data_IF_474348905143
#
_entry.id   IF_474348905143
#
_cell.length_a   1.000
_cell.length_b   1.000
_cell.length_c   1.000
_cell.angle_alpha   90.00
_cell.angle_beta   90.00
_cell.angle_gamma   90.00
#
_symmetry.space_group_name_H-M   'P 1'
#
loop_
_entity.id
_entity.type
_entity.pdbx_description
1 polymer ?
#
# COMPACT_ATOMS: atom_id res chain seq x y z
N UNK A 1 32.73 -5.96 -20.43
CA UNK A 1 31.83 -4.54 -21.12
C UNK A 1 30.86 -4.01 -20.50
N UNK A 2 30.73 -3.24 -19.44
CA UNK A 2 29.86 -2.50 -18.55
C UNK A 2 28.73 -1.91 -19.84
N UNK A 3 27.66 -1.99 -20.57
CA UNK A 3 26.56 -1.53 -20.72
C UNK A 3 25.76 -0.42 -19.95
N UNK A 4 26.15 0.71 -20.11
CA UNK A 4 25.55 2.10 -19.55
C UNK A 4 23.78 1.52 -18.59
N UNK A 5 23.84 1.42 -17.52
CA UNK A 5 23.04 1.08 -16.92
C UNK A 5 21.94 2.57 -16.95
N UNK A 6 20.84 2.36 -17.63
CA UNK A 6 19.97 3.35 -17.65
C UNK A 6 18.96 3.37 -16.47
N UNK A 7 18.73 5.07 -16.50
CA UNK A 7 18.21 5.25 -15.34
C UNK A 7 16.72 4.27 -14.99
N UNK A 8 16.26 3.94 -14.06
CA UNK A 8 16.02 2.68 -13.83
C UNK A 8 16.66 1.58 -12.92
N UNK A 9 17.77 0.78 -13.68
CA UNK A 9 18.61 -0.15 -13.48
C UNK A 9 19.38 -0.41 -11.98
N UNK A 10 19.43 0.69 -11.57
CA UNK A 10 20.41 0.53 -9.79
C UNK A 10 18.94 1.05 -8.76
N UNK A 11 19.47 0.24 -7.65
CA UNK A 11 18.54 0.51 -6.42
C UNK A 11 18.37 2.45 -6.05
N UNK A 12 19.26 3.23 -6.27
CA UNK A 12 19.64 4.37 -6.35
C UNK A 12 19.08 5.03 -7.46
N UNK A 13 18.93 4.81 -8.71
CA UNK A 13 18.00 5.05 -9.53
C UNK A 13 16.59 5.13 -9.02
N UNK A 14 15.97 4.36 -8.92
CA UNK A 14 14.64 4.28 -8.42
C UNK A 14 14.38 4.58 -7.25
N UNK A 15 15.08 4.77 -5.93
CA UNK A 15 15.20 5.18 -4.38
C UNK A 15 15.04 7.12 -4.78
N UNK A 16 15.69 7.52 -5.90
CA UNK A 16 15.59 8.55 -6.82
C UNK A 16 14.39 9.15 -7.37
N UNK A 17 13.50 7.81 -7.74
CA UNK A 17 12.75 8.21 -8.49
C UNK A 17 10.80 8.60 -7.42
N UNK A 18 11.27 7.21 -6.50
CA UNK A 18 10.28 7.42 -5.47
C UNK A 18 10.16 8.83 -4.59
N UNK A 19 11.92 9.17 -4.48
CA UNK A 19 11.75 10.36 -3.65
C UNK A 19 11.26 11.81 -4.30
N UNK A 20 12.25 11.93 -5.59
CA UNK A 20 11.50 13.04 -6.09
C UNK A 20 10.42 13.58 -7.04
N UNK A 21 10.13 11.84 -7.42
CA UNK A 21 8.77 11.93 -8.59
C UNK A 21 7.52 11.49 -7.17
N UNK A 22 8.18 10.51 -7.01
CA UNK A 22 6.47 9.95 -5.94
C UNK A 22 6.18 10.80 -4.65
N UNK A 23 7.18 11.71 -3.90
CA UNK A 23 6.98 12.25 -2.71
C UNK A 23 6.98 11.25 -1.84
N UNK A 24 7.73 10.04 -1.85
CA UNK A 24 7.85 8.98 -0.91
C UNK A 24 9.26 9.24 -0.53
N UNK A 25 9.55 9.13 1.13
CA UNK A 25 10.48 9.30 1.78
C UNK A 25 10.98 7.84 1.95
N UNK A 26 11.77 7.71 0.30
CA UNK A 26 12.24 6.19 0.27
C UNK A 26 14.13 6.58 0.60
N UNK A 27 14.79 5.50 1.10
CA UNK A 27 15.98 5.12 1.44
C UNK A 27 15.93 4.05 1.42
N UNK A 28 18.09 3.99 0.64
CA UNK A 28 18.29 2.48 0.14
C UNK A 28 19.25 2.61 1.78
N UNK A 29 18.28 1.12 1.90
CA UNK A 29 18.74 0.46 3.63
C UNK A 29 18.74 -0.93 3.60
N UNK A 30 19.61 -1.65 4.10
CA UNK A 30 21.39 -1.02 4.23
C UNK A 30 21.76 -0.72 3.14
N UNK A 31 22.68 -0.27 2.80
CA UNK A 31 23.14 1.26 1.78
C UNK A 31 24.14 -0.20 0.86
N UNK A 32 25.00 -1.47 1.38
CA UNK A 32 25.17 -2.37 0.68
C UNK A 32 24.09 -3.28 0.14
N UNK A 33 23.09 -3.86 0.40
CA UNK A 33 22.50 -4.61 0.05
C UNK A 33 20.99 -4.09 -1.17
N UNK A 34 21.41 -2.80 -1.22
CA UNK A 34 20.15 -2.38 -2.32
C UNK A 34 18.59 -2.37 -2.26
N UNK A 35 18.13 -2.38 -1.01
CA UNK A 35 16.79 -2.63 -0.41
C UNK A 35 16.38 -1.35 -0.21
N UNK A 36 15.32 -1.02 -1.16
CA UNK A 36 14.46 -0.10 -0.90
C UNK A 36 13.28 0.08 -0.02
N UNK A 37 13.33 1.23 1.50
CA UNK A 37 12.59 1.44 2.43
C UNK A 37 12.03 2.64 2.65
N UNK A 38 10.73 2.73 2.83
CA UNK A 38 10.25 4.24 3.13
C UNK A 38 10.19 3.80 4.83
N UNK A 39 10.28 4.58 5.96
CA UNK A 39 9.96 4.86 7.23
C UNK A 39 8.14 5.32 7.39
N UNK A 40 7.16 5.05 7.81
CA UNK A 40 5.84 5.43 7.91
C UNK A 40 6.13 6.96 8.85
N UNK A 41 5.00 7.79 8.63
CA UNK A 41 5.46 8.66 9.42
C UNK A 41 4.58 10.31 8.54
N UNK A 42 5.59 10.28 7.32
CA UNK A 42 4.96 11.19 6.27
C UNK A 42 4.33 10.43 5.52
N UNK A 43 3.76 9.33 5.82
CA UNK A 43 3.29 8.17 4.55
C UNK A 43 2.70 7.45 5.47
N UNK A 44 1.31 6.65 5.91
CA UNK A 44 0.29 5.87 6.42
C UNK A 44 0.32 4.86 5.52
N UNK A 45 0.53 3.53 6.04
CA UNK A 45 0.27 2.21 4.80
C UNK A 45 -1.11 1.34 5.84
N UNK A 46 -2.28 1.39 5.39
CA UNK A 46 -3.48 0.48 5.46
C UNK A 46 -2.80 -1.13 4.64
N UNK A 47 -2.25 -1.92 5.85
CA UNK A 47 -2.48 -3.25 5.48
C UNK A 47 -3.39 -4.00 5.75
N UNK A 48 -3.72 -4.97 4.62
CA UNK A 48 -5.10 -5.87 4.78
C UNK A 48 -4.55 -7.15 3.79
N UNK A 49 -5.32 -8.24 4.36
CA UNK A 49 -5.60 -9.47 3.08
C UNK A 49 -6.04 -8.98 1.51
N UNK A 50 -5.10 -9.74 0.81
CA UNK A 50 -4.88 -9.45 -0.75
C UNK A 50 -6.52 -9.55 -1.16
N UNK A 51 -7.46 -10.16 -0.94
CA UNK A 51 -8.74 -10.37 -1.09
C UNK A 51 -9.57 -9.05 -0.75
N UNK A 52 -9.51 -8.41 0.66
CA UNK A 52 -10.29 -7.07 1.21
C UNK A 52 -9.46 -5.86 -0.09
N UNK A 53 -8.02 -6.13 0.15
CA UNK A 53 -7.12 -5.20 -0.41
C UNK A 53 -7.82 -4.82 -2.16
N UNK A 54 -8.19 -6.01 -3.29
CA UNK A 54 -8.63 -6.21 -4.11
C UNK A 54 -10.12 -5.20 -3.89
N UNK A 55 -10.98 -5.77 -3.22
CA UNK A 55 -12.54 -4.96 -3.03
C UNK A 55 -12.11 -3.49 -2.76
N UNK A 56 -11.33 -3.51 -2.14
CA UNK A 56 -11.09 -1.74 -1.70
C UNK A 56 -10.26 -0.98 -2.94
N UNK A 57 -9.72 -1.63 -3.91
CA UNK A 57 -9.74 -0.62 -4.65
C UNK A 57 -10.49 -0.86 -6.27
N UNK A 58 -11.23 -2.20 -6.18
CA UNK A 58 -12.06 -2.12 -6.78
C UNK A 58 -13.44 -1.32 -6.56
N UNK A 59 -13.90 -1.16 -4.89
CA UNK A 59 -14.72 -0.18 -4.61
C UNK A 59 -14.30 1.60 -4.75
N UNK A 60 -13.26 1.63 -4.69
CA UNK A 60 -12.28 3.33 -4.93
C UNK A 60 -12.47 3.73 -6.46
N UNK A 61 -12.45 2.24 -7.47
CA UNK A 61 -12.80 2.92 -8.77
C UNK A 61 -14.44 2.88 -9.02
N UNK A 62 -15.02 1.99 -8.35
CA UNK A 62 -16.48 2.01 -8.63
C UNK A 62 -17.14 3.65 -8.34
N UNK A 63 -16.09 4.63 -7.32
CA UNK A 63 -16.67 5.57 -7.22
C UNK A 63 -16.06 6.80 -7.23
N UNK A 64 -15.22 6.60 -8.20
CA UNK A 64 -14.44 7.59 -9.28
C UNK A 64 -13.02 8.45 -8.33
N UNK A 65 -12.64 6.92 -7.43
CA UNK A 65 -11.80 7.84 -6.33
C UNK A 65 -10.25 6.93 -7.29
N UNK A 66 -9.19 8.26 -6.96
CA UNK A 66 -7.77 7.45 -7.44
C UNK A 66 -7.20 7.27 -6.39
N UNK A 67 -6.91 5.69 -6.79
CA UNK A 67 -6.81 4.59 -4.98
C UNK A 67 -5.41 5.27 -4.94
N UNK A 68 -4.47 5.71 -6.09
CA UNK A 68 -2.68 5.55 -5.41
C UNK A 68 -2.16 4.51 -5.18
N UNK A 69 -0.64 4.35 -4.57
CA UNK A 69 0.17 3.27 -4.67
C UNK A 69 -0.26 2.44 -3.87
N UNK A 70 -0.58 0.98 -4.16
CA UNK A 70 -0.45 0.12 -3.43
C UNK A 70 0.52 -1.40 -3.80
N UNK A 71 0.90 -1.57 -2.48
CA UNK A 71 2.45 -2.92 -2.63
C UNK A 71 1.30 -4.06 -2.37
N UNK A 72 2.14 -5.49 -3.14
CA UNK A 72 1.83 -6.74 -2.57
C UNK A 72 3.16 -6.86 -1.75
N UNK A 73 2.51 -8.30 -0.68
CA UNK A 73 2.82 -9.03 0.25
C UNK A 73 2.74 -10.39 -0.29
N UNK A 74 3.47 -10.92 -1.31
CA UNK A 74 3.03 -12.11 -1.86
C UNK A 74 3.03 -13.53 -0.51
N UNK A 75 4.25 -13.69 0.20
CA UNK A 75 4.75 -14.56 1.12
C UNK A 75 3.47 -14.57 1.90
N UNK A 76 2.76 -13.11 2.47
CA UNK A 76 1.76 -13.29 3.69
C UNK A 76 0.14 -12.97 2.92
N UNK A 77 0.06 -12.79 1.69
CA UNK A 77 -1.21 -12.61 0.92
C UNK A 77 -1.60 -11.15 1.66
N UNK A 78 -0.57 -10.20 1.43
CA UNK A 78 -1.23 -9.10 2.02
C UNK A 78 -0.99 -7.82 1.13
N UNK A 79 -1.87 -6.77 0.85
CA UNK A 79 -1.57 -5.45 0.60
C UNK A 79 -1.51 -4.60 1.14
N UNK A 80 -0.96 -3.79 1.10
CA UNK A 80 -1.03 -2.05 1.66
C UNK A 80 -0.60 -0.72 0.79
N UNK A 81 -2.22 0.36 1.27
CA UNK A 81 -2.31 1.03 0.26
C UNK A 81 -1.60 2.18 1.08
N UNK A 82 -0.76 3.21 0.24
CA UNK A 82 0.13 4.14 0.95
C UNK A 82 -0.95 5.02 0.65
N UNK A 83 -0.84 6.15 2.19
CA UNK A 83 -1.99 7.16 2.18
C UNK A 83 -1.46 8.26 2.57
N UNK A 84 -2.05 9.26 3.02
CA UNK A 84 -1.83 10.17 4.02
C UNK A 84 -1.59 9.88 5.24
N UNK A 85 -0.85 10.48 6.00
CA UNK A 85 -1.20 10.46 7.65
C UNK A 85 -1.85 10.64 8.25
N UNK A 86 -3.13 10.95 7.64
CA UNK A 86 -4.03 11.56 7.97
C UNK A 86 -5.41 11.34 9.24
N UNK A 87 -5.15 9.65 9.34
CA UNK A 87 -5.99 8.77 9.89
C UNK A 87 -6.05 9.33 11.89
N UNK A 88 -7.40 9.42 12.39
CA UNK A 88 -6.89 9.49 13.43
C UNK A 88 -6.28 8.28 14.89
N UNK A 89 -6.03 8.97 15.79
CA UNK A 89 -5.28 7.94 16.72
C UNK A 89 -5.91 7.03 17.80
N UNK A 90 -6.99 7.04 17.49
CA UNK A 90 -8.42 6.67 18.47
C UNK A 90 -8.45 5.13 18.06
N UNK A 91 -8.74 3.83 19.84
CA UNK A 91 -9.01 2.89 19.58
C UNK A 91 -9.65 2.80 19.00
N UNK A 92 -10.51 2.77 18.59
CA UNK A 92 -12.11 2.40 18.70
C UNK A 92 -12.19 2.03 16.98
N UNK A 93 -10.89 3.07 15.79
CA UNK A 93 -10.75 2.90 15.00
C UNK A 93 -9.72 1.66 14.73
N UNK A 94 -9.08 1.52 15.10
CA UNK A 94 -8.08 0.19 15.41
C UNK A 94 -8.52 -0.95 15.77
N UNK A 95 -9.98 -0.89 16.82
CA UNK A 95 -10.45 -2.28 16.98
C UNK A 95 -11.40 -2.45 15.60
N UNK A 96 -11.78 -1.58 14.96
CA UNK A 96 -12.66 -1.55 13.95
C UNK A 96 -12.09 -2.38 12.61
N UNK A 97 -10.97 -1.74 12.56
CA UNK A 97 -9.75 -2.33 11.53
C UNK A 97 -9.27 -3.71 11.59
N UNK A 98 -8.84 -3.85 13.17
CA UNK A 98 -8.58 -5.54 13.44
C UNK A 98 -9.48 -6.07 13.00
N UNK A 99 -10.63 -6.21 13.73
CA UNK A 99 -11.45 -7.22 13.46
C UNK A 99 -12.03 -7.70 11.66
N UNK A 100 -11.56 -6.38 10.69
CA UNK A 100 -10.85 -7.10 9.35
C UNK A 100 -9.91 -7.44 9.17
N UNK A 101 -9.15 -7.65 9.84
CA UNK A 101 -7.90 -8.42 9.81
C UNK A 101 -6.57 -7.08 9.00
N UNK A 102 -6.86 -5.85 9.29
CA UNK A 102 -6.75 -4.59 8.68
C UNK A 102 -5.63 -4.04 9.62
N UNK A 103 -4.22 -3.99 9.64
CA UNK A 103 -3.51 -2.55 10.19
C UNK A 103 -2.83 -1.58 9.46
N UNK A 104 -2.40 -0.72 10.39
CA UNK A 104 -2.64 0.82 10.16
C UNK A 104 -0.79 0.79 10.60
N UNK A 105 -0.08 0.73 9.68
CA UNK A 105 1.71 1.30 9.36
C UNK A 105 1.93 2.70 9.62
N UNK A 106 1.95 2.90 11.04
CA UNK A 106 2.67 4.20 11.45
C UNK A 106 3.70 4.98 11.55
N UNK A 107 4.01 5.81 11.85
CA UNK A 107 5.89 6.46 12.48
C UNK A 107 6.45 5.02 13.36
N UNK A 108 7.88 4.70 12.64
CA UNK A 108 8.17 4.02 12.92
C UNK A 108 8.31 2.68 12.80
N UNK A 109 7.32 2.38 12.00
CA UNK A 109 7.41 1.38 10.96
C UNK A 109 7.95 1.51 9.24
N UNK A 110 8.59 0.00 9.22
CA UNK A 110 9.67 0.53 7.90
C UNK A 110 8.60 -0.55 6.97
N UNK A 111 8.15 0.15 5.50
CA UNK A 111 7.78 -0.79 4.56
C UNK A 111 8.88 -0.75 3.70
N UNK A 112 9.13 -2.08 3.38
CA UNK A 112 10.11 -2.38 2.38
C UNK A 112 9.56 -1.96 0.65
N UNK A 113 10.12 -0.99 -0.40
CA UNK A 113 9.28 -0.77 -1.47
C UNK A 113 9.95 -1.73 -2.40
N UNK A 114 9.76 -2.05 -3.99
CA UNK A 114 10.21 -2.81 -4.88
C UNK A 114 11.12 -1.99 -5.56
N UNK A 115 12.69 -2.70 -5.29
CA UNK A 115 13.84 -2.47 -6.27
C UNK A 115 13.72 -2.99 -7.03
N UNK A 116 14.76 -2.78 -8.20
CA UNK A 116 15.52 -3.40 -9.49
C UNK A 116 16.10 -4.84 -9.23
N UNK A 117 15.49 -5.72 -10.11
CA UNK A 117 16.54 -6.88 -10.00
C UNK A 117 15.35 -7.74 -9.58
N UNK A 118 14.20 -7.36 -8.27
CA UNK A 118 13.83 -8.43 -7.43
C UNK A 118 12.64 -9.13 -8.26
N UNK A 119 12.72 -10.23 -7.98
CA UNK A 119 11.51 -11.40 -8.85
C UNK A 119 10.07 -11.18 -8.45
N UNK A 120 9.22 -11.21 -9.57
CA UNK A 120 7.53 -10.97 -9.31
C UNK A 120 7.69 -12.38 -8.30
N UNK A 121 6.38 -11.94 -7.64
CA UNK A 121 5.65 -13.05 -6.56
C UNK A 121 6.57 -13.82 -5.06
N UNK A 122 8.05 -13.65 -5.36
CA UNK A 122 8.84 -13.61 -4.11
C UNK A 122 9.45 -12.42 -3.35
N UNK A 123 8.56 -11.17 -3.96
CA UNK A 123 9.28 -9.99 -3.29
C UNK A 123 8.14 -8.74 -3.24
N UNK A 124 8.15 -8.02 -2.76
CA UNK A 124 7.61 -7.00 -3.01
C UNK A 124 6.98 -6.37 -4.31
N UNK A 125 5.83 -6.08 -4.80
CA UNK A 125 5.43 -5.25 -5.99
C UNK A 125 4.53 -4.24 -5.97
N UNK A 126 3.88 -3.83 -6.75
CA UNK A 126 3.60 -2.88 -7.11
C UNK A 126 2.13 -3.46 -7.51
N UNK A 127 0.93 -3.39 -6.94
CA UNK A 127 -0.33 -3.84 -7.51
C UNK A 127 -0.84 -2.50 -8.56
N UNK A 128 -0.83 -1.29 -7.55
CA UNK A 128 -0.40 -0.17 -8.47
C UNK A 128 0.61 0.92 -8.46
N UNK A 129 1.37 1.57 -9.17
CA UNK A 129 2.80 1.89 -8.67
C UNK A 129 2.06 3.62 -8.90
N UNK A 130 2.95 3.69 -7.75
CA UNK A 130 3.19 5.17 -8.22
C UNK A 130 3.68 6.20 -9.06
N UNK A 131 3.11 7.35 -9.29
CA UNK A 131 3.55 8.09 -10.97
C UNK A 131 4.06 9.17 -10.62
N UNK A 132 3.09 9.99 -9.40
CA UNK A 132 3.35 11.08 -8.82
C UNK A 132 3.22 11.60 -7.29
N UNK A 133 3.43 12.30 -7.10
CA UNK A 133 2.82 12.36 -5.53
C UNK A 133 1.82 12.24 -4.99
N UNK A 134 1.02 12.10 -5.98
CA UNK A 134 -0.12 11.53 -4.85
C UNK A 134 -0.67 10.23 -4.52
N UNK A 135 -1.60 10.45 -2.97
CA UNK A 135 -1.58 9.37 -1.99
C UNK A 135 -3.15 9.37 -1.74
N UNK A 136 -4.07 8.76 -1.80
CA UNK A 136 -5.34 9.01 -1.05
C UNK A 136 -5.43 9.38 0.33
N UNK A 137 -6.37 10.31 0.89
CA UNK A 137 -6.62 10.41 2.32
C UNK A 137 -6.83 8.83 2.65
N UNK A 138 -6.03 8.76 4.07
CA UNK A 138 -6.29 7.18 4.62
C UNK A 138 -7.69 6.99 4.79
N UNK A 139 -8.25 8.40 5.44
CA UNK A 139 -10.05 8.21 5.81
C UNK A 139 -10.85 7.49 4.69
N UNK A 140 -10.45 8.21 3.36
CA UNK A 140 -10.76 7.25 1.94
C UNK A 140 -10.58 6.01 2.08
N UNK A 141 -9.58 5.77 2.06
CA UNK A 141 -9.36 4.10 2.45
C UNK A 141 -10.19 3.49 3.33
N UNK A 142 -10.12 3.71 4.39
CA UNK A 142 -10.96 3.56 5.56
C UNK A 142 -12.57 3.62 4.96
N UNK A 143 -12.83 4.29 4.09
CA UNK A 143 -14.30 4.56 4.04
C UNK A 143 -14.92 3.35 2.97
N UNK A 144 -13.53 3.24 1.95
CA UNK A 144 -13.80 1.97 1.37
C UNK A 144 -13.86 0.93 1.98
N UNK A 145 -13.14 0.59 2.78
CA UNK A 145 -13.00 -0.89 3.73
C UNK A 145 -14.26 -1.25 4.03
N UNK A 146 -15.09 -0.45 4.77
CA UNK A 146 -16.55 0.18 5.39
C UNK A 146 -17.63 -0.48 4.54
N UNK A 147 -17.65 0.22 2.87
CA UNK A 147 -18.36 0.00 1.98
C UNK A 147 -18.15 -1.33 1.70
N UNK A 148 -16.95 -2.25 1.41
CA UNK A 148 -16.42 -3.40 1.39
C UNK A 148 -17.74 -4.22 2.30
N UNK A 149 -16.99 -4.15 3.61
CA UNK A 149 -17.61 -4.64 4.68
C UNK A 149 -19.53 -4.85 4.54
N UNK A 150 -19.52 -3.41 4.69
CA UNK A 150 -21.62 -3.48 4.33
C UNK A 150 -21.88 -4.06 2.87
N UNK A 151 -21.04 -4.43 2.12
CA UNK A 151 -21.55 -5.31 0.87
C UNK A 151 -21.33 -6.75 1.34
N UNK A 152 -20.74 -7.41 2.01
CA UNK A 152 -20.17 -8.47 2.60
C UNK A 152 -21.89 -8.58 3.85
N UNK A 153 -21.85 -8.49 4.18
CA UNK A 153 -22.86 -8.23 5.63
C UNK A 153 -24.34 -8.53 4.19
N UNK A 154 -24.20 -7.44 4.13
CA UNK A 154 -25.80 -7.29 2.33
C UNK A 154 -26.03 -8.50 2.15
N UNK A 155 -24.75 -9.36 1.69
CA UNK A 155 -24.68 -10.28 0.28
C UNK A 155 -24.84 -11.71 1.26
N UNK A 156 -24.31 -11.83 2.84
CA UNK A 156 -24.51 -12.37 3.69
C UNK A 156 -25.81 -13.14 4.00
N UNK A 157 -26.56 -11.89 4.23
CA UNK A 157 -28.11 -12.04 4.55
C UNK A 157 -28.86 -12.11 3.71
N UNK A 158 -28.62 -12.18 2.27
CA UNK A 158 -29.85 -12.00 1.02
C UNK A 158 -29.19 -13.67 0.66
N UNK A 159 -28.22 -14.37 1.26
CA UNK A 159 -27.95 -15.88 1.14
C UNK A 159 -28.53 -16.22 2.14
N UNK A 160 -28.74 -16.07 3.48
CA UNK A 160 -29.32 -16.59 4.34
C UNK A 160 -31.15 -16.63 4.50
N UNK A 161 -31.70 -15.62 3.33
CA UNK A 161 -32.79 -15.60 3.34
C UNK A 161 -33.57 -16.04 2.13
N UNK A 162 -32.72 -16.46 1.22
CA UNK A 162 -33.01 -16.94 0.13
C UNK A 162 -33.08 -18.97 0.13
#
# INVERSE_FOLDING_TARGET
MDSPKRIGDTPLSVCHFYRRVCDLPAEVHPPHLGRITLRAGRVCGLMMPAFIGAEVKAWMHRHDHRVGPVLTHPRYQRWTFLTHPDLPTDVRLYAELSRLNVSILRAGGSISLPGPGQRPGLFRAWVHPPRDAYRPPGRLVVEAIRGCAAQHARQRRAVAYA
#
